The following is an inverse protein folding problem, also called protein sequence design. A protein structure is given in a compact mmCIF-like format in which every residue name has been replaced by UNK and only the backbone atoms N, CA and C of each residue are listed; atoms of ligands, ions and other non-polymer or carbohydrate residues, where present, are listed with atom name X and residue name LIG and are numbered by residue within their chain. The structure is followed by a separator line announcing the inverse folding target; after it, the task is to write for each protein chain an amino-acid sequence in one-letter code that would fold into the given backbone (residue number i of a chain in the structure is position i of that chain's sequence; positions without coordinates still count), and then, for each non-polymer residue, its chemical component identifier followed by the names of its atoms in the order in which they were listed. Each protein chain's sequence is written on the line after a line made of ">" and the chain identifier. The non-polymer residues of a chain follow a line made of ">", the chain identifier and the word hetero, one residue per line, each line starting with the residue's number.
data_IF_787280499687
#
_entry.id   IF_787280499687
#
_cell.length_a   1.000
_cell.length_b   1.000
_cell.length_c   1.000
_cell.angle_alpha   90.00
_cell.angle_beta   90.00
_cell.angle_gamma   90.00
#
_symmetry.space_group_name_H-M   'P 1'
#
loop_
_entity.id
_entity.type
_entity.pdbx_description
1 polymer ?
#
# COMPACT_ATOMS: atom_id res chain seq x y z
N UNK A 1 18.14 1.58 47.48
CA UNK A 1 17.23 2.13 46.43
C UNK A 1 16.55 0.85 46.06
N UNK A 2 14.97 0.98 46.83
CA UNK A 2 13.88 -0.27 46.57
C UNK A 2 14.02 -0.59 45.04
N UNK A 3 13.80 -1.36 44.46
CA UNK A 3 13.42 -1.94 43.43
C UNK A 3 12.04 -2.54 43.31
N UNK A 4 11.15 -2.92 44.15
CA UNK A 4 10.04 -3.33 44.07
C UNK A 4 8.98 -3.35 43.10
N UNK A 5 8.78 -2.12 42.64
CA UNK A 5 7.96 -1.36 41.69
C UNK A 5 8.20 -1.89 39.93
N UNK A 6 10.10 -2.14 40.20
CA UNK A 6 10.33 -1.89 38.76
C UNK A 6 9.90 -3.56 38.39
N UNK A 7 10.46 -4.18 39.39
CA UNK A 7 10.18 -5.65 39.59
C UNK A 7 9.32 -6.13 38.91
N UNK A 8 7.92 -5.34 39.95
CA UNK A 8 6.26 -5.28 39.42
C UNK A 8 6.03 -5.53 37.70
N UNK A 9 6.54 -4.12 37.52
CA UNK A 9 6.34 -4.01 35.82
C UNK A 9 7.26 -4.95 35.03
N UNK A 10 8.35 -5.02 35.06
CA UNK A 10 9.01 -5.71 34.39
C UNK A 10 8.65 -7.76 34.29
N UNK A 11 7.81 -8.08 35.90
CA UNK A 11 7.07 -9.46 35.84
C UNK A 11 5.77 -9.46 34.90
N UNK A 12 5.11 -8.15 34.37
CA UNK A 12 3.98 -7.76 34.10
C UNK A 12 4.53 -7.98 32.48
N UNK A 13 5.46 -7.27 31.86
CA UNK A 13 6.19 -6.84 30.74
C UNK A 13 6.59 -8.52 30.43
N UNK A 14 7.02 -9.28 31.18
CA UNK A 14 7.68 -10.56 30.84
C UNK A 14 6.40 -11.59 30.62
N UNK A 15 5.60 -11.80 31.55
CA UNK A 15 4.35 -12.39 31.22
C UNK A 15 3.61 -11.75 30.60
N UNK A 16 3.31 -10.76 29.92
CA UNK A 16 2.43 -10.34 28.84
C UNK A 16 3.75 -11.14 27.38
N UNK A 17 5.04 -11.01 27.22
CA UNK A 17 5.44 -11.37 26.16
C UNK A 17 5.49 -12.90 25.91
N UNK A 18 5.30 -13.95 26.89
CA UNK A 18 5.07 -15.04 27.33
C UNK A 18 4.43 -15.32 26.50
N UNK A 19 3.12 -14.72 27.48
CA UNK A 19 1.48 -15.24 26.39
C UNK A 19 1.58 -15.01 24.78
N UNK A 20 1.88 -13.84 24.44
CA UNK A 20 2.11 -13.75 22.83
C UNK A 20 1.04 -12.41 22.41
N UNK A 21 0.66 -11.70 23.94
CA UNK A 21 0.02 -10.38 23.94
C UNK A 21 0.82 -9.27 22.85
N UNK A 22 2.63 -9.70 22.73
CA UNK A 22 3.25 -8.36 22.42
C UNK A 22 3.15 -8.78 20.67
N UNK A 23 2.99 -10.17 20.33
CA UNK A 23 3.53 -10.67 19.00
C UNK A 23 2.40 -10.07 17.97
N UNK A 24 1.54 -9.21 17.95
CA UNK A 24 0.68 -8.97 17.10
C UNK A 24 0.91 -7.77 17.08
N UNK A 25 1.47 -6.98 18.18
CA UNK A 25 1.52 -5.57 18.20
C UNK A 25 2.20 -4.98 17.05
N UNK A 26 2.43 -3.43 16.51
CA UNK A 26 2.95 -2.84 15.58
C UNK A 26 4.45 -3.08 16.39
N UNK A 27 5.69 -3.09 15.02
CA UNK A 27 6.68 -2.89 15.36
C UNK A 27 7.49 -2.07 16.30
N UNK A 28 7.41 -1.10 16.26
CA UNK A 28 7.73 -0.16 17.38
C UNK A 28 7.79 -0.41 18.94
N UNK A 29 6.41 -0.77 18.91
CA UNK A 29 5.71 -1.97 20.40
C UNK A 29 6.83 -3.07 20.65
N UNK A 30 7.03 -3.90 19.44
CA UNK A 30 7.63 -5.11 20.07
C UNK A 30 8.72 -4.66 20.00
N UNK A 31 9.62 -3.73 19.70
CA UNK A 31 10.72 -3.33 19.90
C UNK A 31 11.05 -2.71 21.14
N UNK A 32 10.02 -1.86 21.80
CA UNK A 32 9.85 -1.12 22.92
C UNK A 32 10.04 -2.40 24.39
N UNK A 33 8.96 -3.24 23.80
CA UNK A 33 9.49 -4.21 24.56
C UNK A 33 10.41 -5.19 24.79
N UNK A 34 11.04 -5.31 23.89
CA UNK A 34 11.96 -6.02 23.77
C UNK A 34 13.29 -5.42 24.96
N UNK A 35 13.33 -3.70 24.30
CA UNK A 35 14.98 -2.88 24.66
C UNK A 35 14.00 -2.65 26.67
N UNK A 36 12.66 -2.43 26.63
CA UNK A 36 12.17 -2.46 28.04
C UNK A 36 12.60 -3.75 29.44
N UNK A 37 13.07 -4.25 28.69
CA UNK A 37 12.82 -6.09 29.66
C UNK A 37 14.25 -5.95 29.95
N UNK A 38 15.05 -5.76 28.98
CA UNK A 38 16.54 -5.83 28.50
C UNK A 38 17.38 -4.88 29.54
N UNK A 39 16.78 -3.55 29.43
CA UNK A 39 16.93 -2.45 30.22
C UNK A 39 16.26 -2.61 31.87
N UNK A 40 15.44 -3.20 32.01
CA UNK A 40 14.85 -3.75 33.27
C UNK A 40 15.46 -4.53 34.42
N UNK A 41 16.16 -5.72 33.15
CA UNK A 41 16.74 -7.21 34.01
C UNK A 41 18.48 -6.64 34.39
N UNK A 42 18.83 -5.34 33.54
CA UNK A 42 20.20 -5.13 33.32
C UNK A 42 19.76 -4.42 34.94
N UNK A 43 19.18 -3.25 35.17
CA UNK A 43 18.85 -2.52 36.16
C UNK A 43 18.70 -3.56 37.50
N UNK A 44 17.46 -4.39 37.25
CA UNK A 44 17.75 -5.33 38.56
C UNK A 44 18.58 -6.16 39.06
N UNK A 45 19.30 -6.47 37.75
CA UNK A 45 21.07 -7.21 38.79
C UNK A 45 22.25 -6.07 39.10
N UNK A 46 21.96 -4.87 38.56
CA UNK A 46 22.73 -4.01 39.28
C UNK A 46 22.59 -3.18 40.64
N UNK A 47 23.27 -3.76 41.28
CA UNK A 47 23.37 -3.65 42.87
C UNK A 47 23.54 -1.99 43.03
N UNK A 48 24.21 -1.55 42.62
CA UNK A 48 24.59 -0.53 42.80
C UNK A 48 23.65 0.98 41.40
N UNK A 49 22.53 0.60 41.42
CA UNK A 49 21.71 1.13 40.62
C UNK A 49 21.04 2.13 41.47
N UNK A 50 21.13 3.47 40.40
CA UNK A 50 20.56 5.06 41.06
C UNK A 50 18.92 4.66 41.12
N UNK A 51 18.56 5.88 41.24
CA UNK A 51 17.53 5.99 41.81
C UNK A 51 16.69 6.27 40.63
N UNK A 52 17.36 7.12 39.58
CA UNK A 52 17.12 7.47 38.03
C UNK A 52 17.34 6.53 37.07
N UNK A 53 18.15 5.64 37.31
CA UNK A 53 18.08 4.47 36.41
C UNK A 53 16.94 3.49 36.82
N UNK A 54 16.46 3.13 38.01
CA UNK A 54 15.20 2.52 38.52
C UNK A 54 14.13 3.43 38.05
N UNK A 55 14.47 4.10 37.97
CA UNK A 55 12.90 4.77 38.06
C UNK A 55 12.48 4.84 36.01
N UNK A 56 13.60 5.55 35.47
CA UNK A 56 13.45 5.44 33.90
C UNK A 56 13.51 4.02 33.54
N UNK A 57 13.63 2.92 34.15
CA UNK A 57 13.49 1.79 33.37
C UNK A 57 12.08 1.38 33.93
N UNK A 58 11.77 0.88 35.03
CA UNK A 58 10.32 1.42 35.28
C UNK A 58 9.34 2.27 34.27
N UNK A 59 9.83 3.36 33.90
CA UNK A 59 8.87 4.63 33.21
C UNK A 59 8.62 3.64 31.74
N UNK A 60 9.60 3.00 31.16
CA UNK A 60 9.84 2.42 30.26
C UNK A 60 9.00 1.15 29.90
N UNK A 61 9.13 0.27 31.07
CA UNK A 61 8.46 -0.95 30.83
C UNK A 61 6.67 -0.82 31.28
N UNK A 62 6.43 0.72 32.08
CA UNK A 62 5.29 1.30 32.02
C UNK A 62 4.30 1.68 30.79
N UNK A 63 5.42 2.42 30.03
CA UNK A 63 4.98 2.90 28.91
C UNK A 63 4.51 1.74 27.38
N UNK A 64 5.57 0.43 27.75
CA UNK A 64 5.61 -0.44 27.12
C UNK A 64 4.19 -1.21 26.96
N UNK A 65 4.10 -1.41 28.37
CA UNK A 65 2.41 -1.91 28.76
C UNK A 65 1.36 -1.00 28.43
N UNK A 66 1.57 0.34 28.20
CA UNK A 66 0.28 1.13 28.20
C UNK A 66 0.07 0.83 26.33
N UNK A 67 1.15 0.42 25.46
CA UNK A 67 0.75 0.52 24.47
C UNK A 67 0.66 -1.23 23.56
N UNK A 68 -0.05 -2.06 24.45
CA UNK A 68 -0.46 -3.73 23.85
C UNK A 68 -1.36 -3.01 23.37
N UNK A 69 -2.01 -2.12 23.49
CA UNK A 69 -3.43 -1.81 22.36
C UNK A 69 -3.29 -1.32 20.70
N UNK A 70 -1.70 -1.42 21.12
CA UNK A 70 -1.33 -0.62 19.17
C UNK A 70 -1.27 -2.33 18.60
N UNK A 71 -2.35 -2.75 17.72
CA UNK A 71 -1.77 -3.88 16.66
C UNK A 71 -1.85 -3.63 15.70
N UNK A 72 -0.79 -4.40 15.29
CA UNK A 72 -0.70 -4.04 13.88
C UNK A 72 -1.90 -5.01 12.74
N UNK A 73 -1.91 -4.04 11.22
CA UNK A 73 -3.26 -4.58 10.80
C UNK A 73 -3.00 -5.22 10.08
N UNK A 74 -3.92 -6.15 9.38
CA UNK A 74 -3.22 -7.30 8.09
C UNK A 74 -3.42 -6.43 7.15
N UNK A 75 -2.22 -7.15 6.18
CA UNK A 75 -1.97 -6.73 5.22
C UNK A 75 -2.40 -7.61 3.99
N UNK A 76 -3.35 -8.57 4.31
CA UNK A 76 -3.30 -9.92 3.35
C UNK A 76 -4.04 -9.28 2.11
N UNK A 77 -5.12 -8.16 2.21
CA UNK A 77 -5.93 -7.48 0.88
C UNK A 77 -5.31 -6.82 0.20
N UNK A 78 -4.38 -5.72 1.30
CA UNK A 78 -3.32 -5.19 0.32
C UNK A 78 -2.12 -5.42 -0.51
N UNK A 79 -1.30 -6.81 0.10
CA UNK A 79 -1.01 -7.65 -0.93
C UNK A 79 -1.55 -7.96 -2.12
N UNK A 80 -2.68 -8.52 -2.05
CA UNK A 80 -3.41 -9.17 -2.76
C UNK A 80 -3.67 -7.87 -4.27
N UNK A 81 -4.19 -6.56 -3.40
CA UNK A 81 -4.27 -5.30 -4.60
C UNK A 81 -2.79 -5.25 -4.89
N UNK A 82 -2.04 -5.43 -4.05
CA UNK A 82 -0.52 -5.08 -5.15
C UNK A 82 -0.24 -6.24 -6.15
N UNK A 83 -0.61 -6.92 -5.64
CA UNK A 83 -0.37 -8.20 -6.91
C UNK A 83 -0.88 -8.10 -8.48
N UNK A 84 -2.52 -7.67 -7.94
CA UNK A 84 -3.30 -7.11 -9.11
C UNK A 84 -2.62 -6.16 -9.93
N UNK A 85 -2.40 -5.42 -9.39
CA UNK A 85 -1.79 -3.92 -9.46
C UNK A 85 -0.22 -4.35 -10.66
N UNK A 86 0.35 -5.11 -10.35
CA UNK A 86 1.59 -5.34 -10.56
C UNK A 86 1.60 -6.30 -12.17
N UNK A 87 0.03 -6.64 -12.33
CA UNK A 87 -0.43 -7.89 -13.54
C UNK A 87 -0.97 -6.49 -14.68
N UNK A 88 -1.29 -5.10 -14.66
CA UNK A 88 -1.13 -4.01 -15.32
C UNK A 88 -0.40 -3.36 -16.12
N UNK A 89 -0.21 -4.02 -17.55
CA UNK A 89 0.48 -3.70 -18.48
C UNK A 89 -0.23 -1.86 -19.00
N UNK A 90 0.64 -1.01 -17.77
CA UNK A 90 -0.17 1.15 -18.61
C UNK A 90 -0.10 0.66 -19.97
N UNK A 91 0.74 0.28 -20.96
CA UNK A 91 0.97 0.78 -21.84
C UNK A 91 -0.41 -0.03 -23.28
N UNK A 92 -1.43 -0.55 -22.60
CA UNK A 92 -2.72 -0.75 -23.11
C UNK A 92 -4.01 0.32 -22.57
N UNK A 93 -3.59 1.10 -21.59
CA UNK A 93 -4.24 1.98 -21.06
C UNK A 93 -4.47 3.57 -21.52
N UNK A 94 -4.86 4.55 -21.58
CA UNK A 94 -4.73 5.83 -21.68
C UNK A 94 -4.30 6.28 -20.71
N UNK A 95 -3.38 7.64 -21.26
CA UNK A 95 -3.11 8.15 -20.30
C UNK A 95 -3.43 8.55 -18.85
N UNK A 96 -4.94 8.60 -19.29
CA UNK A 96 -5.36 9.34 -17.66
C UNK A 96 -5.45 8.23 -16.74
N UNK A 97 -5.48 8.55 -15.64
CA UNK A 97 -5.65 7.87 -14.37
C UNK A 97 -3.89 7.26 -14.50
N UNK A 98 -3.51 7.31 -15.68
CA UNK A 98 -1.70 6.08 -15.19
C UNK A 98 -0.66 6.55 -13.89
N UNK A 99 -0.93 8.32 -13.73
CA UNK A 99 -0.38 8.78 -12.13
C UNK A 99 -0.77 8.90 -11.30
N UNK A 100 -2.18 9.10 -11.03
CA UNK A 100 -2.83 8.70 -9.76
C UNK A 100 -2.60 7.12 -9.35
N UNK A 101 -2.74 6.09 -10.59
CA UNK A 101 -2.25 4.46 -10.15
C UNK A 101 -0.84 4.20 -9.67
N UNK A 102 0.07 4.70 -10.34
CA UNK A 102 1.31 5.19 -9.79
C UNK A 102 1.29 5.36 -8.30
N UNK A 103 0.95 6.70 -8.06
CA UNK A 103 1.03 6.76 -7.10
C UNK A 103 0.46 6.19 -6.19
N UNK A 104 -0.58 5.59 -6.26
CA UNK A 104 -1.69 4.71 -5.34
C UNK A 104 -0.54 3.74 -5.28
N UNK A 105 0.26 3.09 -6.19
CA UNK A 105 0.88 2.01 -6.12
C UNK A 105 2.02 2.13 -5.19
N UNK A 106 2.88 3.02 -5.39
CA UNK A 106 4.06 3.19 -4.58
C UNK A 106 3.57 3.84 -2.94
N UNK A 107 2.35 4.26 -2.43
CA UNK A 107 2.02 4.53 -1.21
C UNK A 107 1.73 3.10 -0.98
N UNK A 108 0.83 2.14 -1.44
CA UNK A 108 0.45 0.95 -1.17
C UNK A 108 1.99 0.11 -0.46
N UNK A 109 2.84 0.27 -1.54
CA UNK A 109 4.25 -0.75 -1.14
C UNK A 109 4.83 0.01 0.29
N UNK A 110 5.04 1.93 0.49
CA UNK A 110 5.10 2.09 1.77
C UNK A 110 4.90 1.47 2.96
N UNK A 111 3.09 1.18 3.12
CA UNK A 111 2.28 0.70 3.79
C UNK A 111 2.78 -0.52 3.81
N UNK A 112 2.94 -1.31 2.84
CA UNK A 112 3.68 -2.96 3.15
C UNK A 112 4.72 -2.80 3.47
N UNK A 113 5.47 -2.43 3.40
CA UNK A 113 6.82 -2.05 4.15
C UNK A 113 7.20 -1.59 5.54
N UNK A 114 6.05 -0.70 6.01
CA UNK A 114 5.35 -0.39 7.03
C UNK A 114 5.60 -0.86 8.31
N UNK A 115 6.39 -1.25 9.21
CA UNK A 115 6.12 -2.67 10.23
C UNK A 115 4.92 -1.48 11.38
N UNK A 116 4.88 -0.65 11.14
CA UNK A 116 4.07 0.20 12.38
C UNK A 116 3.11 0.74 12.28
N UNK A 117 2.48 0.11 10.25
CA UNK A 117 0.82 0.28 9.79
C UNK A 117 0.00 -0.60 10.59
N UNK A 118 -1.06 0.58 10.61
CA UNK A 118 -2.49 -0.30 11.99
C UNK A 118 -3.61 -0.24 10.58
N UNK A 119 -4.37 -1.13 10.95
CA UNK A 119 -5.60 -0.97 10.15
C UNK A 119 -6.29 -0.05 9.07
N UNK A 120 -6.07 0.94 9.77
CA UNK A 120 -7.05 1.95 9.38
C UNK A 120 -5.89 2.77 8.32
N UNK A 121 -4.28 2.67 8.30
CA UNK A 121 -3.61 2.97 7.30
C UNK A 121 -3.84 1.85 5.53
N UNK A 122 -3.97 0.98 6.39
CA UNK A 122 -3.71 0.00 5.32
C UNK A 122 -4.67 -0.06 4.37
N UNK A 123 -6.05 0.04 5.23
CA UNK A 123 -7.34 0.02 4.49
C UNK A 123 -7.41 1.63 3.62
N UNK A 124 -7.18 2.02 3.94
CA UNK A 124 -7.12 4.13 3.19
C UNK A 124 -5.77 3.44 1.76
N UNK A 125 -4.73 2.59 1.60
CA UNK A 125 -3.85 2.55 0.90
C UNK A 125 -4.50 1.51 -0.01
N UNK A 126 -5.19 0.51 0.50
CA UNK A 126 -6.21 -0.85 -0.16
C UNK A 126 -7.26 0.31 -1.12
N UNK A 127 -8.12 1.07 -0.43
CA UNK A 127 -9.15 1.77 -1.32
C UNK A 127 -8.64 2.52 -2.18
N UNK A 128 -7.15 3.41 -1.83
CA UNK A 128 -6.81 4.17 -2.83
C UNK A 128 -6.09 3.65 -3.77
N UNK A 129 -6.15 2.41 -4.08
CA UNK A 129 -4.85 1.55 -5.18
C UNK A 129 -6.00 1.13 -5.79
N UNK A 130 -7.53 0.77 -5.12
CA UNK A 130 -8.27 -0.08 -5.41
C UNK A 130 -8.98 0.86 -6.50
N UNK A 131 -9.51 1.93 -6.35
CA UNK A 131 -10.12 2.71 -7.19
C UNK A 131 -9.29 3.49 -8.37
N UNK A 132 -7.86 3.55 -8.07
CA UNK A 132 -6.92 4.12 -8.80
C UNK A 132 -6.99 3.26 -10.22
N UNK A 133 -6.88 1.48 -9.71
CA UNK A 133 -7.11 0.78 -11.02
C UNK A 133 -8.56 0.58 -11.78
N UNK A 134 -9.74 0.82 -10.65
CA UNK A 134 -11.09 0.50 -11.37
C UNK A 134 -11.03 2.30 -12.55
N UNK A 135 -10.30 3.67 -12.13
CA UNK A 135 -10.44 4.55 -12.69
C UNK A 135 -9.16 4.04 -13.91
N UNK A 136 -8.70 3.35 -14.40
CA UNK A 136 -8.23 3.13 -15.76
C UNK A 136 -9.09 2.65 -16.49
N UNK A 137 -8.75 3.17 -17.48
CA UNK A 137 -9.23 2.68 -19.23
C UNK A 137 -8.25 2.61 -19.96
N UNK A 138 -8.43 1.16 -20.61
CA UNK A 138 -8.31 0.49 -21.83
C UNK A 138 -8.24 1.34 -23.26
N UNK A 139 -7.06 1.38 -23.64
CA UNK A 139 -7.06 2.27 -25.03
C UNK A 139 -8.31 1.31 -25.99
N UNK A 140 -8.72 1.85 -26.77
CA UNK A 140 -10.16 1.45 -27.70
C UNK A 140 -9.31 0.28 -28.43
N UNK A 141 -9.18 -0.45 -29.19
CA UNK A 141 -8.90 -1.86 -30.54
C UNK A 141 -9.42 -0.79 -31.62
N UNK A 142 -8.86 0.10 -32.07
CA UNK A 142 -8.76 0.17 -33.51
C UNK A 142 -8.49 -0.54 -34.63
N UNK A 143 -8.28 -1.90 -34.85
CA UNK A 143 -7.20 -2.76 -35.45
C UNK A 143 -8.25 -3.16 -36.30
N UNK A 144 -9.79 -3.05 -36.33
CA UNK A 144 -10.61 -3.36 -37.57
C UNK A 144 -11.32 -1.94 -38.33
N UNK A 145 -11.42 -0.93 -37.59
CA UNK A 145 -11.10 0.35 -38.44
C UNK A 145 -9.79 0.32 -38.89
N UNK A 146 -8.31 0.20 -38.47
CA UNK A 146 -7.57 0.34 -39.64
C UNK A 146 -6.86 -0.73 -40.36
N UNK A 147 -7.55 -2.23 -40.23
CA UNK A 147 -8.05 -2.95 -41.49
C UNK A 147 -9.01 -2.28 -42.72
N UNK A 148 -10.21 -2.15 -42.22
CA UNK A 148 -11.18 -1.44 -42.94
C UNK A 148 -10.49 -0.20 -43.92
N UNK A 149 -9.85 1.13 -42.89
CA UNK A 149 -9.17 1.96 -44.02
C UNK A 149 -7.76 1.29 -44.94
N UNK A 150 -7.62 0.63 -44.66
CA UNK A 150 -5.79 0.03 -45.37
C UNK A 150 -7.33 -0.85 -46.50
N UNK A 151 -8.34 -1.37 -46.49
CA UNK A 151 -8.86 -2.00 -47.72
C UNK A 151 -9.46 -1.11 -48.47
N UNK A 152 -9.73 0.34 -48.07
CA UNK A 152 -10.00 1.02 -48.89
C UNK A 152 -9.31 2.22 -49.30
N UNK A 153 -7.96 1.98 -49.42
CA UNK A 153 -7.26 3.07 -49.62
C UNK A 153 -6.27 3.49 -50.73
N UNK A 154 -6.45 2.24 -51.67
CA UNK A 154 -6.80 2.07 -52.90
C UNK A 154 -7.64 2.31 -54.27
N UNK A 155 -8.90 2.01 -53.00
CA UNK A 155 -9.78 2.85 -53.85
C UNK A 155 -9.95 3.57 -54.91
N UNK A 156 -10.69 2.97 -56.46
CA UNK A 156 -10.91 3.91 -57.71
C UNK A 156 -12.57 4.45 -57.28
N UNK A 157 -12.27 6.11 -57.65
CA UNK A 157 -13.24 6.09 -57.16
C UNK A 157 -14.30 7.17 -58.32
N UNK A 158 -13.24 6.77 -59.74
CA UNK A 158 -14.22 7.49 -60.81
C UNK A 158 -15.31 6.58 -61.46
N UNK A 159 -15.87 5.38 -60.97
CA UNK A 159 -16.45 4.81 -61.56
C UNK A 159 -18.04 4.99 -60.57
N UNK A 160 -17.84 5.87 -59.63
CA UNK A 160 -18.96 6.42 -58.87
C UNK A 160 -19.49 7.53 -59.11
N UNK A 161 -20.46 7.93 -58.54
CA UNK A 161 -21.08 9.58 -58.87
C UNK A 161 -20.32 10.16 -58.00
N UNK A 162 -20.61 11.70 -57.95
CA UNK A 162 -20.06 12.49 -57.25
C UNK A 162 -20.43 12.74 -55.56
N UNK A 163 -21.88 12.53 -55.56
CA UNK A 163 -22.74 12.60 -54.45
C UNK A 163 -22.16 11.09 -53.61
N UNK A 164 -22.08 10.37 -53.94
CA UNK A 164 -21.20 8.64 -53.65
C UNK A 164 -19.82 9.10 -53.06
N UNK A 165 -19.10 9.90 -54.00
CA UNK A 165 -17.63 10.04 -53.28
C UNK A 165 -17.76 11.18 -52.68
N UNK A 166 -18.63 11.68 -52.66
CA UNK A 166 -18.82 13.20 -51.46
C UNK A 166 -18.98 12.55 -49.60
N UNK A 167 -20.12 11.76 -50.06
CA UNK A 167 -20.31 10.68 -48.67
C UNK A 167 -19.05 9.73 -48.18
N UNK A 168 -18.52 9.29 -49.15
CA UNK A 168 -16.74 8.28 -48.94
C UNK A 168 -16.39 8.99 -48.07
N UNK A 169 -15.96 10.38 -48.92
CA UNK A 169 -14.86 10.81 -48.29
C UNK A 169 -14.76 11.62 -47.30
N UNK A 170 -16.79 11.78 -46.86
CA UNK A 170 -16.74 12.33 -45.61
C UNK A 170 -16.34 11.20 -44.45
N UNK A 171 -17.30 9.84 -44.76
CA UNK A 171 -16.30 8.96 -44.08
C UNK A 171 -15.48 8.31 -43.57
N UNK A 172 -14.62 8.82 -44.53
CA UNK A 172 -12.97 8.56 -44.42
C UNK A 172 -12.11 9.39 -43.83
N UNK A 173 -12.37 10.97 -44.20
CA UNK A 173 -12.04 11.71 -42.98
C UNK A 173 -12.25 11.53 -41.75
N UNK A 174 -13.56 11.62 -41.27
CA UNK A 174 -13.76 10.79 -39.58
C UNK A 174 -13.33 9.56 -38.98
N UNK A 175 -13.38 8.84 -40.32
CA UNK A 175 -13.04 7.60 -39.52
C UNK A 175 -11.30 7.61 -39.77
N UNK A 176 -10.66 8.69 -40.25
CA UNK A 176 -9.00 8.96 -40.33
C UNK A 176 -8.82 10.13 -38.83
N UNK A 177 -9.95 10.91 -38.59
CA UNK A 177 -9.98 11.56 -37.38
C UNK A 177 -9.97 10.50 -36.22
N UNK A 178 -10.66 9.47 -36.02
CA UNK A 178 -10.52 8.52 -34.86
C UNK A 178 -9.06 7.65 -34.46
N UNK A 179 -8.30 7.45 -35.69
CA UNK A 179 -7.41 6.94 -35.44
C UNK A 179 -6.15 7.58 -35.09
#
# INVERSE_FOLDING_TARGET
>A
ISKTTLEFYLNEAKAHQANGDVDDCVQSIKDLFAEAITEGDAVMANDHATYEEVMNATFKLAQALGALDMKAGSKTDLEMALELADMIDLDKYVDAGQQAFLDAKAAAEEVMADGDAMQADIDSAWQALTDAIVNLRLKADKSALEDLLNSVAGLDLSQYTDESVQVFRTALAAANAVM
#
